data_IF_453076263497
#
_entry.id   IF_453076263497
#
_cell.length_a   1.000
_cell.length_b   1.000
_cell.length_c   1.000
_cell.angle_alpha   90.00
_cell.angle_beta   90.00
_cell.angle_gamma   90.00
#
_symmetry.space_group_name_H-M   'P 1'
#
loop_
_entity.id
_entity.type
_entity.pdbx_description
1 polymer ?
#
# COMPACT_ATOMS: atom_id res chain seq x y z
N UNK A 1 -8.39 2.24 10.37
CA UNK A 1 -8.86 3.58 11.80
C UNK A 1 -9.33 2.73 13.10
N UNK A 2 -8.54 3.01 14.12
CA UNK A 2 -8.97 2.85 15.40
C UNK A 2 -9.41 4.46 16.08
N UNK A 3 -10.76 4.60 16.68
CA UNK A 3 -10.78 5.52 17.74
C UNK A 3 -9.98 6.31 18.29
N UNK A 4 -9.15 5.02 19.68
CA UNK A 4 -8.16 5.16 20.29
C UNK A 4 -6.57 5.35 20.13
N UNK A 5 -6.46 4.29 19.11
CA UNK A 5 -5.08 4.03 18.28
C UNK A 5 -4.47 5.16 17.40
N UNK A 6 -5.48 5.99 16.71
CA UNK A 6 -5.51 6.62 15.60
C UNK A 6 -5.50 5.80 14.17
N UNK A 7 -5.32 6.53 13.79
CA UNK A 7 -5.43 6.08 12.07
C UNK A 7 -3.95 5.63 11.34
N UNK A 8 -4.21 4.75 10.72
CA UNK A 8 -3.16 4.19 9.89
C UNK A 8 -3.51 4.18 8.25
N UNK A 9 -2.83 4.84 7.20
CA UNK A 9 -3.20 4.89 6.08
C UNK A 9 -1.87 4.49 5.16
N UNK A 10 -2.03 4.73 3.99
CA UNK A 10 -0.86 4.57 2.63
C UNK A 10 -0.89 5.52 2.05
N UNK A 11 0.19 6.33 1.26
CA UNK A 11 0.14 6.86 0.05
C UNK A 11 0.33 5.81 -1.16
N UNK A 12 -0.62 6.23 -2.00
CA UNK A 12 -0.87 4.98 -2.90
C UNK A 12 -0.05 4.98 -4.27
N UNK A 13 0.53 6.13 -4.51
CA UNK A 13 1.39 7.29 -5.55
C UNK A 13 2.67 7.03 -5.91
N UNK A 14 3.13 6.94 -4.30
CA UNK A 14 4.58 7.76 -4.43
C UNK A 14 5.53 6.02 -4.19
N UNK A 15 6.23 5.71 -5.56
CA UNK A 15 7.17 5.41 -6.22
C UNK A 15 8.47 5.75 -5.15
N UNK A 16 9.15 4.70 -4.80
CA UNK A 16 10.98 4.98 -5.15
C UNK A 16 11.56 4.37 -5.56
N UNK A 17 13.11 5.21 -5.37
CA UNK A 17 13.68 4.34 -6.47
C UNK A 17 14.30 3.24 -5.83
N UNK A 18 14.12 2.36 -4.79
CA UNK A 18 14.42 1.36 -3.78
C UNK A 18 14.00 -0.14 -4.61
N UNK A 19 14.56 -1.19 -4.22
CA UNK A 19 13.43 -2.13 -4.26
C UNK A 19 13.62 -2.77 -2.86
N UNK A 20 12.96 -4.26 -2.93
CA UNK A 20 13.02 -4.88 -1.84
C UNK A 20 14.41 -5.33 -1.68
N UNK A 21 15.30 -5.63 -2.78
CA UNK A 21 16.38 -6.21 -3.18
C UNK A 21 17.08 -5.09 -1.96
N UNK A 22 17.51 -4.05 -2.39
CA UNK A 22 18.28 -3.14 -1.32
C UNK A 22 17.40 -3.02 0.05
N UNK A 23 16.74 -3.17 0.20
CA UNK A 23 16.38 -3.61 1.84
C UNK A 23 16.69 -4.97 2.48
N UNK A 24 17.06 -6.13 1.98
CA UNK A 24 17.37 -7.11 2.30
C UNK A 24 18.69 -7.14 1.88
N UNK A 25 19.46 -6.03 1.36
CA UNK A 25 20.81 -5.91 2.12
C UNK A 25 21.35 -5.00 3.15
N UNK A 26 20.25 -4.53 3.69
CA UNK A 26 20.41 -4.18 5.23
C UNK A 26 20.07 -4.99 6.12
N UNK A 27 19.05 -5.87 6.06
CA UNK A 27 18.86 -7.21 6.98
C UNK A 27 18.34 -8.34 5.86
N UNK A 28 19.06 -9.16 5.74
CA UNK A 28 18.94 -10.45 5.10
C UNK A 28 18.02 -11.27 5.18
N UNK A 29 16.80 -11.17 4.58
CA UNK A 29 15.57 -11.95 4.75
C UNK A 29 15.36 -13.14 3.45
N UNK A 30 15.88 -14.49 3.61
CA UNK A 30 16.11 -15.48 2.40
C UNK A 30 14.85 -15.77 2.04
N UNK A 31 13.19 -15.47 2.99
CA UNK A 31 12.06 -15.83 1.78
C UNK A 31 11.70 -14.63 0.93
N UNK A 32 11.79 -13.64 1.68
CA UNK A 32 11.39 -12.88 0.64
C UNK A 32 12.56 -12.59 -0.99
N UNK A 33 13.11 -13.72 -1.29
CA UNK A 33 14.23 -13.57 -2.86
C UNK A 33 13.26 -13.37 -3.64
N UNK A 34 12.25 -14.32 -3.94
CA UNK A 34 11.48 -14.00 -4.66
C UNK A 34 10.61 -12.52 -5.17
N UNK A 35 10.37 -11.37 -4.18
CA UNK A 35 10.44 -10.25 -4.72
C UNK A 35 11.46 -9.06 -4.72
N UNK A 36 12.64 -9.88 -5.03
CA UNK A 36 13.89 -8.63 -4.68
C UNK A 36 13.97 -7.87 -5.67
N UNK A 37 13.29 -7.75 -6.51
CA UNK A 37 13.30 -7.00 -7.65
C UNK A 37 11.81 -5.90 -7.97
N UNK A 38 11.02 -5.66 -7.14
CA UNK A 38 9.99 -5.33 -6.98
C UNK A 38 10.19 -3.70 -6.58
N UNK A 39 9.88 -3.09 -6.70
CA UNK A 39 10.44 -1.89 -6.73
C UNK A 39 9.27 -1.34 -5.20
N UNK A 40 9.81 -0.88 -4.65
CA UNK A 40 9.47 -0.24 -3.14
C UNK A 40 7.94 0.79 -3.42
N UNK A 41 6.97 1.09 -2.93
CA UNK A 41 6.43 2.02 -2.62
C UNK A 41 6.18 2.54 -1.35
N UNK A 42 6.18 4.05 -1.20
CA UNK A 42 6.53 4.69 0.24
C UNK A 42 4.87 4.96 0.53
N UNK A 43 4.66 4.42 1.74
CA UNK A 43 3.24 4.26 1.91
C UNK A 43 3.13 5.57 3.15
N UNK A 44 4.02 6.55 3.38
CA UNK A 44 3.86 7.42 4.48
C UNK A 44 5.77 7.54 4.93
N UNK A 45 5.80 8.10 5.98
CA UNK A 45 6.85 8.66 7.00
C UNK A 45 7.41 8.02 7.90
N UNK A 46 6.22 7.12 8.44
CA UNK A 46 6.49 6.22 9.61
C UNK A 46 7.01 4.88 9.47
N UNK A 47 7.80 4.69 9.78
CA UNK A 47 8.46 3.29 9.45
C UNK A 47 7.79 2.23 10.60
N UNK A 48 7.07 1.50 10.06
CA UNK A 48 6.36 0.17 11.39
C UNK A 48 7.08 -0.89 11.58
N UNK A 49 6.09 -1.47 12.98
CA UNK A 49 7.46 -2.98 13.27
C UNK A 49 7.47 -3.64 12.10
N UNK A 50 6.17 -4.20 11.41
CA UNK A 50 5.93 -4.94 10.43
C UNK A 50 6.68 -4.04 9.21
N UNK A 51 7.92 -4.00 9.06
CA UNK A 51 8.70 -3.04 8.20
C UNK A 51 7.85 -2.87 6.33
N UNK A 52 7.19 -3.63 6.20
CA UNK A 52 6.75 -3.82 4.66
C UNK A 52 5.46 -4.34 5.18
N UNK A 53 4.23 -3.27 4.21
CA UNK A 53 2.78 -4.34 3.64
C UNK A 53 2.70 -4.48 2.62
N UNK A 54 1.91 -5.62 2.02
CA UNK A 54 1.85 -5.93 1.03
C UNK A 54 0.33 -6.29 0.61
N UNK A 55 0.01 -5.08 -0.46
CA UNK A 55 -1.50 -5.15 -0.77
C UNK A 55 -1.45 -5.76 -2.46
N UNK A 56 -2.82 -6.64 -2.61
CA UNK A 56 -2.75 -7.60 -4.19
C UNK A 56 -4.48 -7.20 -4.22
N UNK A 57 -4.26 -8.00 -5.23
CA UNK A 57 -6.22 -8.51 -5.72
C UNK A 57 -6.44 -9.89 -4.93
N UNK A 58 -5.76 -10.38 -5.11
CA UNK A 58 -5.92 -11.92 -4.78
C UNK A 58 -6.51 -12.59 -3.58
N UNK A 59 -8.04 -12.81 -3.72
CA UNK A 59 -8.28 -13.29 -2.19
C UNK A 59 -7.48 -14.70 -1.66
N UNK A 60 -7.07 -15.68 -2.19
CA UNK A 60 -6.61 -17.10 -2.41
C UNK A 60 -4.97 -16.94 -1.39
N UNK A 61 -4.65 -15.59 -1.15
CA UNK A 61 -3.24 -15.72 -0.45
C UNK A 61 -3.29 -15.85 0.97
N UNK A 62 -3.14 -17.17 2.02
CA UNK A 62 -2.87 -17.50 3.12
C UNK A 62 -2.55 -15.92 4.09
N UNK A 63 -3.91 -16.21 4.95
CA UNK A 63 -3.66 -15.44 6.06
C UNK A 63 -3.75 -13.89 5.49
N UNK A 64 -4.39 -13.58 4.27
CA UNK A 64 -5.04 -12.13 3.52
C UNK A 64 -6.16 -11.51 4.57
N UNK A 65 -6.10 -10.37 4.74
CA UNK A 65 -7.03 -9.87 5.29
C UNK A 65 -7.81 -8.65 4.25
N UNK A 66 -9.47 -8.60 4.14
CA UNK A 66 -9.70 -8.07 2.92
C UNK A 66 -9.23 -7.04 3.51
N UNK A 67 -9.28 -5.22 3.01
CA UNK A 67 -9.41 -4.38 3.19
C UNK A 67 -10.74 -3.18 2.46
N UNK A 68 -10.98 -3.53 1.08
CA UNK A 68 -11.72 -3.14 0.85
C UNK A 68 -12.37 -4.49 -0.76
N UNK A 69 -13.55 -4.27 -1.29
CA UNK A 69 -13.79 -5.79 -1.89
C UNK A 69 -12.95 -5.55 -3.25
N UNK A 70 -12.08 -6.72 -3.17
CA UNK A 70 -11.13 -7.38 -4.27
C UNK A 70 -9.66 -6.43 -4.10
N UNK A 71 -9.66 -5.78 -2.58
CA UNK A 71 -8.43 -5.99 -2.39
C UNK A 71 -8.14 -6.49 -0.73
N UNK A 72 -6.77 -6.87 -1.08
CA UNK A 72 -6.32 -7.73 0.06
C UNK A 72 -5.06 -7.12 0.48
N UNK A 73 -4.90 -7.20 2.22
CA UNK A 73 -3.41 -6.80 2.59
C UNK A 73 -3.44 -8.58 3.24
N UNK A 74 -1.72 -8.65 2.70
CA UNK A 74 -1.58 -9.76 3.02
C UNK A 74 0.59 -9.75 3.78
N UNK A 75 0.86 -10.91 4.44
CA UNK A 75 2.45 -10.59 4.64
C UNK A 75 3.47 -10.82 3.48
N UNK A 76 4.20 -10.35 3.62
CA UNK A 76 5.55 -10.05 2.69
C UNK A 76 6.38 -11.48 2.60
N UNK A 77 6.29 -12.53 3.42
CA UNK A 77 6.53 -13.93 3.20
C UNK A 77 5.31 -14.55 2.53
N UNK A 78 4.01 -14.64 2.45
CA UNK A 78 3.01 -15.19 2.07
C UNK A 78 3.03 -14.92 0.74
N UNK A 79 3.31 -13.60 0.07
CA UNK A 79 2.93 -13.00 -1.18
C UNK A 79 5.02 -13.48 -1.76
N UNK A 80 6.10 -13.96 -1.16
CA UNK A 80 7.03 -14.21 -1.55
C UNK A 80 7.20 -15.82 -1.90
N UNK A 81 6.38 -16.41 -0.77
CA UNK A 81 6.26 -17.94 -1.24
C UNK A 81 4.96 -18.54 -2.09
N UNK A 82 4.24 -17.63 -2.28
CA UNK A 82 3.32 -18.10 -4.07
C UNK A 82 4.09 -17.67 -5.21
N UNK A 83 4.88 -16.50 -5.29
CA UNK A 83 5.82 -16.34 -6.71
C UNK A 83 6.50 -17.27 -6.35
N UNK A 84 7.69 -17.90 -5.22
CA UNK A 84 8.49 -18.96 -4.67
C UNK A 84 8.38 -20.32 -5.79
N UNK A 85 6.44 -20.43 -5.56
CA UNK A 85 5.89 -22.05 -6.09
C UNK A 85 5.27 -21.31 -7.38
N UNK A 86 5.20 -20.53 -8.11
CA UNK A 86 5.24 -20.26 -9.29
C UNK A 86 3.25 -20.25 -9.53
N UNK A 87 2.88 -19.47 -8.01
CA UNK A 87 1.35 -19.79 -8.30
C UNK A 87 0.56 -18.46 -8.62
N UNK A 88 2.06 -17.23 -8.20
CA UNK A 88 1.42 -15.94 -8.77
C UNK A 88 2.83 -15.27 -9.29
N UNK A 89 2.76 -14.27 -9.62
CA UNK A 89 3.55 -13.68 -10.49
C UNK A 89 4.23 -12.16 -9.57
N UNK A 90 5.44 -11.83 -9.55
CA UNK A 90 5.65 -11.04 -8.27
C UNK A 90 4.80 -9.79 -8.85
N UNK A 91 4.49 -9.49 -10.10
CA UNK A 91 3.22 -7.89 -9.98
C UNK A 91 2.21 -8.00 -9.41
N UNK A 92 1.74 -8.80 -9.60
CA UNK A 92 0.15 -8.76 -8.48
C UNK A 92 0.65 -8.71 -6.91
N UNK A 93 1.29 -7.79 -6.85
CA UNK A 93 1.45 -7.65 -5.30
C UNK A 93 2.50 -6.25 -5.33
N UNK A 94 1.49 -5.24 -4.59
CA UNK A 94 2.17 -4.30 -4.20
C UNK A 94 3.09 -3.76 -2.78
N UNK A 95 4.23 -3.73 -2.83
CA UNK A 95 4.92 -3.50 -1.70
C UNK A 95 5.65 -2.33 -1.14
N UNK A 96 4.74 -1.80 -0.11
CA UNK A 96 5.10 -0.67 1.00
C UNK A 96 6.00 -0.50 1.53
N UNK A 97 6.77 0.31 1.83
CA UNK A 97 7.38 0.48 2.91
C UNK A 97 6.76 1.67 4.09
N UNK A 98 6.91 2.02 4.13
CA UNK A 98 6.64 3.42 6.01
C UNK A 98 4.72 2.75 5.51
N UNK A 99 4.17 3.78 6.53
CA UNK A 99 2.54 4.46 6.40
C UNK A 99 2.40 5.69 7.07
N UNK A 100 1.75 5.97 6.64
CA UNK A 100 1.03 7.44 7.53
C UNK A 100 0.64 7.29 8.88
N UNK A 101 0.57 7.78 9.34
CA UNK A 101 0.31 7.58 10.83
C UNK A 101 -0.65 8.84 11.72
N UNK A 102 -1.58 8.82 12.33
CA UNK A 102 -2.52 9.84 12.53
C UNK A 102 -2.59 9.86 14.19
N UNK A 103 -2.82 10.16 15.22
CA UNK A 103 -3.26 10.15 16.63
C UNK A 103 -4.79 9.93 16.36
N UNK A 104 -5.66 9.97 17.55
CA UNK A 104 -6.87 9.93 17.69
C UNK A 104 -7.46 10.80 16.95
N UNK A 105 -6.90 11.92 17.48
CA UNK A 105 -7.42 13.60 16.84
C UNK A 105 -7.20 14.01 15.58
N UNK A 106 -5.91 13.65 15.52
CA UNK A 106 -5.19 14.27 14.24
C UNK A 106 -6.04 14.27 13.21
N UNK A 107 -6.10 13.02 12.28
CA UNK A 107 -7.29 12.99 11.19
C UNK A 107 -8.02 13.78 11.37
N UNK A 108 -8.99 13.68 12.27
CA UNK A 108 -10.40 14.55 12.65
C UNK A 108 -10.00 16.34 12.13
N UNK A 109 -9.05 16.43 13.26
CA UNK A 109 -8.61 18.32 12.55
C UNK A 109 -8.39 18.30 11.26
N UNK A 110 -7.41 17.44 11.27
CA UNK A 110 -7.22 17.53 9.56
C UNK A 110 -8.17 17.58 8.57
N UNK A 111 -9.13 16.69 8.51
CA UNK A 111 -10.29 17.17 7.54
C UNK A 111 -11.37 18.13 8.01
N UNK A 112 -11.55 18.21 9.33
CA UNK A 112 -12.21 19.36 9.64
C UNK A 112 -11.52 20.86 9.07
N UNK A 113 -10.53 21.26 8.84
CA UNK A 113 -9.36 22.02 8.17
C UNK A 113 -9.53 21.90 6.73
N UNK A 114 -10.02 20.80 6.19
CA UNK A 114 -10.49 20.97 5.08
C UNK A 114 -8.55 20.57 4.37
N UNK A 115 -7.50 20.03 5.05
CA UNK A 115 -6.53 19.35 4.90
C UNK A 115 -6.49 18.14 3.71
N UNK A 116 -7.70 17.22 3.74
CA UNK A 116 -7.94 16.22 3.35
C UNK A 116 -9.40 16.41 2.78
N UNK A 117 -9.39 15.85 1.09
CA UNK A 117 -11.05 15.96 1.11
C UNK A 117 -11.50 13.95 0.96
N UNK A 118 -11.92 13.96 1.92
CA UNK A 118 -12.35 12.23 2.08
C UNK A 118 -13.31 11.61 0.53
N UNK A 119 -12.86 10.61 -0.32
CA UNK A 119 -13.84 9.87 -1.25
C UNK A 119 -13.87 8.19 -0.74
N UNK A 120 -15.27 7.88 -1.35
CA UNK A 120 -15.11 6.28 -1.01
C UNK A 120 -14.28 5.72 -1.85
N UNK A 121 -13.56 5.09 -1.31
CA UNK A 121 -12.13 4.51 -2.22
C UNK A 121 -13.12 3.01 -2.75
N UNK A 122 -12.99 2.47 -3.63
CA UNK A 122 -13.18 0.90 -4.43
C UNK A 122 -11.89 0.91 -5.06
N UNK A 123 -11.58 -0.38 -5.25
CA UNK A 123 -10.38 -1.01 -5.64
C UNK A 123 -10.59 -0.80 -7.21
N UNK A 124 -11.43 -0.58 -7.59
CA UNK A 124 -11.43 -0.38 -9.63
C UNK A 124 -10.50 0.98 -9.09
N UNK A 125 -11.09 2.05 -8.35
CA UNK A 125 -10.56 3.59 -8.45
C UNK A 125 -8.99 3.35 -8.64
N UNK A 126 -8.62 3.09 -7.46
CA UNK A 126 -7.12 2.69 -6.82
C UNK A 126 -6.26 2.30 -8.12
N UNK A 127 -7.02 1.23 -8.74
CA UNK A 127 -5.96 0.56 -9.70
C UNK A 127 -6.02 1.44 -11.09
N UNK A 128 -6.76 2.66 -11.26
CA UNK A 128 -6.89 3.39 -12.79
C UNK A 128 -4.88 4.08 -12.93
N UNK A 129 -4.19 3.12 -13.57
CA UNK A 129 -2.92 3.64 -13.75
C UNK A 129 -2.95 4.69 -14.70
N UNK A 130 -2.95 5.85 -14.36
CA UNK A 130 -2.61 7.05 -14.79
C UNK A 130 -1.07 6.88 -15.42
N UNK A 131 -0.98 7.16 -16.86
CA UNK A 131 0.41 7.62 -17.39
C UNK A 131 0.90 8.80 -16.88
N UNK A 132 0.11 9.96 -16.30
CA UNK A 132 0.58 11.11 -15.36
C UNK A 132 1.45 11.05 -14.17
N UNK A 133 2.48 11.36 -13.94
CA UNK A 133 2.68 11.79 -12.46
C UNK A 133 1.49 12.13 -12.02
N UNK A 134 1.37 11.54 -10.68
CA UNK A 134 -0.18 11.91 -9.73
C UNK A 134 -1.79 11.54 -10.31
N UNK A 135 -1.85 10.80 -11.32
CA UNK A 135 -2.82 10.72 -12.49
C UNK A 135 -4.07 9.67 -11.80
N UNK A 136 -3.63 8.80 -10.55
CA UNK A 136 -4.33 8.31 -9.21
C UNK A 136 -4.81 9.52 -8.88
N UNK A 137 -4.31 10.61 -8.17
CA UNK A 137 -5.13 11.81 -7.76
C UNK A 137 -5.81 12.14 -8.48
N UNK A 138 -5.84 12.88 -9.82
CA UNK A 138 -6.24 13.21 -10.66
C UNK A 138 -7.48 13.09 -10.97
N UNK A 139 -8.03 11.29 -11.30
CA UNK A 139 -8.82 10.52 -11.69
C UNK A 139 -9.49 10.49 -10.24
N UNK A 140 -9.22 10.20 -9.37
CA UNK A 140 -9.75 10.73 -7.92
C UNK A 140 -10.49 11.82 -7.61
N UNK A 141 -10.04 13.13 -8.22
CA UNK A 141 -10.23 14.52 -8.11
C UNK A 141 -11.61 14.49 -9.14
N UNK A 142 -11.31 14.11 -10.59
CA UNK A 142 -12.30 14.57 -11.19
C UNK A 142 -13.55 13.40 -10.89
N UNK A 143 -13.39 12.45 -10.22
CA UNK A 143 -14.25 11.49 -10.32
C UNK A 143 -15.25 12.36 -8.81
N UNK A 144 -15.29 13.08 -8.56
CA UNK A 144 -16.02 13.59 -7.30
C UNK A 144 -16.43 14.65 -7.78
N UNK A 145 -15.85 15.36 -8.58
CA UNK A 145 -16.77 16.74 -10.04
C UNK A 145 -16.02 17.79 -9.24
N UNK A 146 -14.42 17.71 -8.93
CA UNK A 146 -13.18 18.83 -9.17
C UNK A 146 -12.51 19.56 -10.47
N UNK A 147 -12.36 20.32 -10.42
CA UNK A 147 -11.40 20.66 -11.59
C UNK A 147 -10.31 21.23 -11.55
#
# INVERSE_FOLDING_TARGET
>A
HHPVDGTVGLLLDTPSNATVGDLLLRKPDRQLRSLMEKQLLIGGNVLTRDRLRVLTERCDVPGSREILPGLYQCSPHAAAKLVTVGAAAAVDFDVYAAACQWSAELLADELENAVWLPVAASAAALRTPSPQPHGLYFGLIEGIGGE
#
